data_IF_727972723641
#
_entry.id   IF_727972723641
#
_cell.length_a   1.000
_cell.length_b   1.000
_cell.length_c   1.000
_cell.angle_alpha   90.00
_cell.angle_beta   90.00
_cell.angle_gamma   90.00
#
_symmetry.space_group_name_H-M   'P 1'
#
loop_
_entity.id
_entity.type
_entity.pdbx_description
1 polymer ?
#
# COMPACT_ATOMS: atom_id res chain seq x y z
N UNK A 1 -50.57 -14.22 7.88
CA UNK A 1 -49.53 -14.75 7.01
C UNK A 1 -48.37 -14.19 7.47
N UNK A 2 -46.79 -15.33 8.36
CA UNK A 2 -45.75 -14.42 8.70
C UNK A 2 -44.81 -15.48 7.88
N UNK A 3 -43.84 -14.73 7.34
CA UNK A 3 -42.44 -14.99 7.39
C UNK A 3 -41.67 -15.96 7.84
N UNK A 4 -41.19 -17.21 6.83
CA UNK A 4 -40.36 -17.97 8.31
C UNK A 4 -38.69 -17.97 8.48
N UNK A 5 -37.68 -16.61 8.25
CA UNK A 5 -36.77 -16.68 7.93
C UNK A 5 -36.08 -16.15 9.38
N UNK A 6 -36.62 -16.24 10.84
CA UNK A 6 -35.90 -15.53 11.81
C UNK A 6 -35.80 -16.16 12.97
N UNK A 7 -35.53 -17.74 12.78
CA UNK A 7 -35.46 -18.54 13.99
C UNK A 7 -34.25 -19.56 14.04
N UNK A 8 -32.68 -18.99 14.43
CA UNK A 8 -31.81 -19.58 14.05
C UNK A 8 -30.44 -19.02 15.21
N UNK A 9 -30.59 -17.99 15.95
CA UNK A 9 -29.61 -17.05 16.28
C UNK A 9 -29.27 -17.72 17.81
N UNK A 10 -30.28 -18.46 18.70
CA UNK A 10 -30.77 -18.51 19.74
C UNK A 10 -30.33 -19.48 20.27
N UNK A 11 -29.71 -20.44 19.45
CA UNK A 11 -29.19 -22.20 20.42
C UNK A 11 -27.47 -22.09 19.98
N UNK A 12 -26.83 -21.20 19.22
CA UNK A 12 -25.48 -20.95 19.16
C UNK A 12 -24.77 -20.92 20.52
N UNK A 13 -25.46 -20.79 21.61
CA UNK A 13 -24.91 -20.27 22.78
C UNK A 13 -24.21 -21.35 24.06
N UNK A 14 -24.66 -22.83 23.72
CA UNK A 14 -24.32 -23.43 24.97
C UNK A 14 -23.30 -24.61 24.32
N UNK A 15 -22.69 -25.14 23.58
CA UNK A 15 -21.94 -25.53 23.52
C UNK A 15 -20.17 -24.83 23.41
N UNK A 16 -20.02 -24.31 24.24
CA UNK A 16 -18.19 -23.98 24.85
C UNK A 16 -17.26 -24.77 26.15
N UNK A 17 -16.92 -25.95 26.42
CA UNK A 17 -16.09 -26.42 27.37
C UNK A 17 -14.88 -25.25 27.67
N UNK A 18 -15.06 -25.13 28.43
CA UNK A 18 -13.63 -24.37 29.55
C UNK A 18 -12.36 -25.25 29.87
N UNK A 19 -11.08 -24.98 29.75
CA UNK A 19 -9.84 -25.49 30.04
C UNK A 19 -8.73 -24.51 30.12
N UNK A 20 -8.08 -24.21 30.72
CA UNK A 20 -6.86 -23.69 30.48
C UNK A 20 -5.79 -24.48 31.12
N UNK A 21 -4.71 -24.84 30.66
CA UNK A 21 -3.33 -24.99 31.51
C UNK A 21 -2.16 -25.14 31.01
N UNK A 22 -1.13 -24.79 31.43
CA UNK A 22 0.08 -24.62 30.77
C UNK A 22 1.06 -26.29 30.99
N UNK A 23 2.25 -26.19 30.62
CA UNK A 23 3.16 -27.27 30.61
C UNK A 23 2.89 -28.42 29.39
N UNK A 24 4.27 -29.10 28.84
CA UNK A 24 5.30 -28.95 28.56
C UNK A 24 6.18 -29.97 28.14
N UNK A 25 7.73 -29.79 27.94
CA UNK A 25 8.22 -30.82 27.06
C UNK A 25 7.98 -30.69 25.57
N UNK A 26 9.08 -31.01 24.65
CA UNK A 26 9.93 -31.59 24.76
C UNK A 26 11.11 -31.16 23.34
N UNK A 27 12.74 -31.25 23.71
CA UNK A 27 13.23 -31.79 22.80
C UNK A 27 13.77 -30.30 21.53
N UNK A 28 15.09 -30.25 21.41
CA UNK A 28 16.19 -30.49 21.75
C UNK A 28 17.77 -29.60 21.30
N UNK A 29 18.37 -29.94 22.20
CA UNK A 29 19.73 -29.60 21.87
C UNK A 29 20.70 -28.43 20.98
N UNK A 30 20.95 -26.95 21.60
CA UNK A 30 22.55 -26.24 21.33
C UNK A 30 23.33 -27.18 20.34
N UNK A 31 23.99 -26.39 19.49
CA UNK A 31 24.69 -24.72 19.22
C UNK A 31 26.45 -26.04 19.82
N UNK A 32 27.27 -25.16 18.64
CA UNK A 32 28.96 -24.37 18.84
C UNK A 32 28.77 -23.80 17.55
N UNK A 33 29.28 -22.29 17.86
CA UNK A 33 29.88 -21.94 16.67
C UNK A 33 31.07 -20.99 17.18
N UNK A 34 32.30 -20.91 17.10
CA UNK A 34 33.60 -20.28 17.52
C UNK A 34 34.70 -21.03 17.14
N UNK A 35 36.00 -20.69 17.28
CA UNK A 35 36.24 -20.12 16.37
C UNK A 35 38.05 -19.73 16.63
N UNK A 36 38.99 -18.98 15.83
CA UNK A 36 40.06 -18.39 16.02
C UNK A 36 41.21 -19.37 15.46
N UNK A 37 42.44 -18.53 15.30
CA UNK A 37 43.44 -18.42 15.13
C UNK A 37 44.52 -18.56 13.61
N UNK A 38 45.17 -17.56 13.17
CA UNK A 38 46.23 -17.51 12.12
C UNK A 38 47.53 -17.33 12.54
N UNK A 39 48.90 -17.99 11.68
CA UNK A 39 48.94 -16.22 10.87
C UNK A 39 50.35 -16.63 9.49
N UNK A 40 49.90 -15.70 8.96
CA UNK A 40 51.16 -15.26 8.17
C UNK A 40 51.81 -16.11 6.74
N UNK A 41 52.00 -15.35 6.01
CA UNK A 41 53.09 -15.48 4.69
C UNK A 41 52.79 -15.07 2.80
N UNK A 42 53.20 -14.73 2.48
CA UNK A 42 53.65 -14.23 1.18
C UNK A 42 52.53 -14.94 -0.17
N UNK A 43 52.61 -13.87 -1.44
CA UNK A 43 52.50 -13.97 -2.26
C UNK A 43 53.78 -14.54 -3.31
N UNK A 44 53.46 -14.74 -4.43
CA UNK A 44 52.29 -14.54 -5.79
C UNK A 44 52.32 -15.14 -6.54
N UNK A 45 51.49 -15.00 -7.93
CA UNK A 45 51.39 -15.03 -9.13
C UNK A 45 52.01 -17.05 -9.70
N UNK A 46 50.97 -17.52 -10.17
CA UNK A 46 51.51 -17.58 -11.61
C UNK A 46 50.45 -18.78 -12.50
N UNK A 47 49.85 -19.16 -13.16
CA UNK A 47 49.18 -20.23 -14.09
C UNK A 47 50.76 -20.30 -15.25
N UNK A 48 50.92 -21.58 -16.22
CA UNK A 48 49.48 -22.15 -16.77
C UNK A 48 50.48 -23.41 -16.77
N UNK A 49 48.83 -24.03 -17.46
CA UNK A 49 49.70 -25.26 -18.42
C UNK A 49 50.01 -27.04 -18.42
N UNK A 50 49.02 -27.88 -18.41
CA UNK A 50 49.38 -28.90 -19.08
C UNK A 50 48.06 -29.72 -19.64
N UNK A 51 48.08 -30.16 -20.84
CA UNK A 51 47.09 -30.80 -21.60
C UNK A 51 46.92 -32.73 -21.36
N UNK A 52 46.35 -33.08 -21.55
CA UNK A 52 46.06 -34.18 -22.53
C UNK A 52 45.05 -35.06 -22.86
N UNK A 53 44.71 -35.64 -24.09
CA UNK A 53 43.47 -35.97 -24.64
C UNK A 53 44.40 -37.72 -24.56
N UNK A 54 43.81 -38.64 -24.97
CA UNK A 54 42.58 -39.19 -25.82
C UNK A 54 41.42 -40.12 -25.61
N UNK A 55 40.99 -40.62 -27.25
CA UNK A 55 40.42 -41.48 -27.48
C UNK A 55 38.55 -42.16 -26.15
N UNK A 56 38.31 -42.79 -26.71
CA UNK A 56 37.80 -43.37 -28.39
C UNK A 56 36.11 -43.90 -28.86
N UNK A 57 35.64 -43.77 -30.11
CA UNK A 57 35.02 -44.16 -30.62
C UNK A 57 33.20 -44.21 -30.33
N UNK A 58 32.64 -44.55 -31.21
CA UNK A 58 31.76 -44.70 -32.42
C UNK A 58 30.20 -45.29 -33.01
N UNK A 59 29.06 -44.22 -33.02
CA UNK A 59 28.35 -44.83 -33.44
C UNK A 59 27.09 -43.61 -34.12
N UNK A 60 26.58 -43.53 -34.87
CA UNK A 60 26.18 -44.48 -35.93
C UNK A 60 24.57 -43.94 -36.46
N UNK A 61 24.76 -42.23 -37.51
CA UNK A 61 23.86 -42.04 -37.29
C UNK A 61 23.26 -42.13 -38.75
N UNK A 62 21.78 -42.73 -38.97
CA UNK A 62 21.38 -42.14 -40.59
C UNK A 62 20.56 -41.09 -40.66
N UNK A 63 21.45 -39.87 -41.07
CA UNK A 63 21.03 -38.67 -41.07
C UNK A 63 20.08 -38.61 -42.15
N UNK A 64 18.65 -38.78 -42.07
CA UNK A 64 17.59 -38.21 -43.21
C UNK A 64 17.54 -36.84 -42.93
N UNK A 65 17.66 -35.63 -44.32
CA UNK A 65 17.91 -34.62 -44.92
C UNK A 65 17.32 -33.21 -44.12
N UNK A 66 17.20 -33.15 -42.96
CA UNK A 66 16.64 -32.02 -42.33
C UNK A 66 17.05 -30.84 -43.00
N UNK A 67 16.57 -30.18 -43.18
CA UNK A 67 16.58 -28.53 -43.99
C UNK A 67 17.25 -27.69 -42.72
N UNK A 68 18.51 -26.82 -43.13
CA UNK A 68 19.08 -25.96 -42.22
C UNK A 68 18.03 -24.75 -41.47
N UNK A 69 17.51 -24.73 -40.11
CA UNK A 69 16.64 -24.25 -39.84
C UNK A 69 15.44 -25.08 -39.05
N UNK A 70 14.88 -26.50 -39.16
CA UNK A 70 13.80 -27.29 -38.67
C UNK A 70 14.68 -27.63 -36.99
N UNK A 71 13.56 -26.50 -36.64
CA UNK A 71 13.29 -26.75 -35.31
C UNK A 71 12.10 -27.60 -34.40
N UNK A 72 12.63 -28.83 -34.08
CA UNK A 72 11.63 -29.96 -33.67
C UNK A 72 10.23 -29.23 -33.14
N UNK A 73 9.23 -29.42 -32.90
CA UNK A 73 8.02 -28.94 -32.37
C UNK A 73 8.03 -29.32 -30.59
N UNK A 74 8.21 -27.90 -30.05
CA UNK A 74 8.52 -27.89 -28.55
C UNK A 74 6.98 -28.56 -28.21
N UNK A 75 7.24 -29.92 -27.48
CA UNK A 75 6.00 -31.12 -27.12
C UNK A 75 5.34 -30.13 -25.93
N UNK A 76 5.17 -29.05 -25.44
CA UNK A 76 4.49 -29.05 -24.91
C UNK A 76 3.89 -27.11 -25.44
N UNK A 77 2.65 -26.92 -25.48
CA UNK A 77 2.15 -25.84 -26.19
C UNK A 77 2.57 -24.52 -25.12
N UNK A 78 2.54 -23.39 -26.08
CA UNK A 78 3.77 -22.34 -24.93
C UNK A 78 2.16 -21.97 -23.89
N UNK A 79 2.39 -21.93 -22.90
CA UNK A 79 1.32 -21.63 -21.97
C UNK A 79 0.75 -19.64 -22.66
N UNK A 80 -0.44 -19.94 -21.88
CA UNK A 80 -0.86 -18.66 -22.46
C UNK A 80 -0.53 -17.25 -21.62
N UNK A 81 -0.38 -15.98 -22.37
CA UNK A 81 0.45 -14.76 -21.68
C UNK A 81 -0.20 -14.39 -20.24
N UNK A 82 -1.85 -14.80 -19.92
CA UNK A 82 -2.67 -14.70 -18.92
C UNK A 82 -2.05 -16.01 -18.12
N UNK A 83 -1.66 -17.01 -18.21
CA UNK A 83 -1.83 -18.42 -17.55
C UNK A 83 -0.04 -17.75 -16.57
N UNK A 84 0.91 -17.07 -17.52
CA UNK A 84 2.09 -16.71 -17.25
C UNK A 84 2.33 -15.62 -16.06
N UNK A 85 1.34 -14.48 -16.48
CA UNK A 85 0.31 -13.42 -15.26
C UNK A 85 0.24 -14.00 -14.37
N UNK A 86 -0.61 -15.08 -13.91
CA UNK A 86 -1.27 -15.77 -12.75
C UNK A 86 0.07 -16.05 -12.12
N UNK A 87 0.71 -17.15 -13.04
CA UNK A 87 1.98 -18.26 -12.60
C UNK A 87 2.98 -17.13 -11.73
N UNK A 88 3.29 -15.69 -12.26
CA UNK A 88 4.10 -14.72 -12.27
C UNK A 88 3.49 -13.44 -11.00
N UNK A 89 2.33 -14.32 -10.41
CA UNK A 89 1.55 -13.15 -9.40
C UNK A 89 0.84 -11.85 -9.29
N UNK A 90 0.99 -11.13 -10.69
CA UNK A 90 0.95 -10.30 -11.50
C UNK A 90 -0.48 -10.03 -11.48
N UNK A 91 -1.49 -11.52 -11.81
CA UNK A 91 -3.01 -11.54 -11.45
C UNK A 91 -2.94 -12.26 -10.09
N UNK A 92 -3.49 -11.28 -9.22
CA UNK A 92 -3.48 -11.80 -7.77
C UNK A 92 -5.02 -12.81 -7.71
N UNK A 93 -5.64 -12.71 -8.47
CA UNK A 93 -6.96 -13.47 -8.57
C UNK A 93 -7.24 -14.72 -9.75
N UNK A 94 -6.73 -15.86 -9.67
CA UNK A 94 -6.66 -16.48 -10.97
C UNK A 94 -8.14 -16.76 -11.64
N UNK A 95 -9.28 -16.44 -11.09
CA UNK A 95 -10.71 -16.19 -10.81
C UNK A 95 -11.28 -15.61 -11.35
N UNK A 96 -10.76 -14.22 -11.23
CA UNK A 96 -11.09 -13.15 -12.14
C UNK A 96 -11.49 -12.94 -13.18
N UNK A 97 -12.71 -12.95 -13.78
CA UNK A 97 -12.85 -13.13 -15.06
C UNK A 97 -12.53 -11.73 -15.97
N UNK A 98 -11.68 -11.82 -16.97
CA UNK A 98 -11.17 -10.67 -17.98
C UNK A 98 -12.23 -9.64 -18.25
N UNK A 99 -12.11 -8.60 -18.65
CA UNK A 99 -13.10 -7.38 -18.97
C UNK A 99 -13.73 -8.18 -20.56
N UNK A 100 -13.45 -8.73 -20.91
CA UNK A 100 -14.14 -9.51 -22.25
C UNK A 100 -15.11 -10.42 -21.85
N UNK A 101 -14.68 -11.53 -20.94
CA UNK A 101 -15.32 -12.41 -20.16
C UNK A 101 -16.76 -12.16 -19.63
N UNK A 102 -16.70 -10.79 -18.81
CA UNK A 102 -17.52 -10.20 -18.09
C UNK A 102 -18.46 -9.36 -18.96
N UNK A 103 -18.30 -8.76 -20.09
CA UNK A 103 -19.04 -8.00 -21.02
C UNK A 103 -19.56 -9.15 -21.84
N UNK A 104 -19.51 -10.50 -22.47
CA UNK A 104 -20.09 -11.46 -22.66
C UNK A 104 -21.11 -11.88 -21.50
N UNK A 105 -20.87 -12.68 -20.37
CA UNK A 105 -21.93 -12.58 -19.28
C UNK A 105 -22.91 -11.64 -19.04
N UNK A 106 -22.62 -10.67 -19.00
CA UNK A 106 -23.48 -9.18 -18.81
C UNK A 106 -24.48 -8.89 -19.96
N UNK A 107 -24.00 -9.18 -21.24
CA UNK A 107 -24.74 -9.34 -22.48
C UNK A 107 -25.55 -10.44 -22.49
N UNK A 108 -25.19 -12.02 -22.27
CA UNK A 108 -26.28 -13.17 -22.18
C UNK A 108 -27.24 -12.87 -20.76
N UNK A 109 -26.69 -12.13 -19.74
CA UNK A 109 -27.47 -11.94 -18.48
C UNK A 109 -28.80 -11.38 -19.48
N UNK A 110 -28.27 -10.27 -20.16
CA UNK A 110 -29.39 -8.79 -20.52
C UNK A 110 -30.34 -9.55 -21.15
N UNK A 111 -30.04 -10.81 -22.14
CA UNK A 111 -30.44 -11.59 -23.25
C UNK A 111 -31.49 -12.36 -22.34
N UNK A 112 -31.66 -13.08 -21.43
CA UNK A 112 -32.16 -13.83 -20.48
C UNK A 112 -32.90 -13.58 -19.47
N UNK A 113 -33.22 -12.07 -19.66
CA UNK A 113 -34.16 -11.36 -18.50
C UNK A 113 -35.08 -10.76 -19.49
N UNK A 114 -36.37 -10.24 -18.99
CA UNK A 114 -37.00 -8.80 -19.11
C UNK A 114 -36.32 -7.72 -19.14
N UNK A 115 -37.09 -6.79 -19.81
CA UNK A 115 -36.62 -5.17 -19.53
C UNK A 115 -36.65 -4.94 -18.41
N UNK A 116 -37.75 -5.11 -17.53
CA UNK A 116 -38.29 -4.73 -16.51
C UNK A 116 -37.44 -5.37 -15.10
N UNK A 117 -36.89 -6.95 -15.35
CA UNK A 117 -36.52 -7.81 -14.12
C UNK A 117 -34.43 -6.95 -14.93
N UNK A 118 -34.57 -6.59 -15.63
CA UNK A 118 -32.99 -6.20 -16.12
C UNK A 118 -32.82 -4.65 -15.70
N UNK A 119 -33.81 -3.83 -15.28
CA UNK A 119 -34.06 -2.69 -14.56
C UNK A 119 -33.65 -2.69 -13.06
N UNK A 120 -34.68 -3.81 -12.39
CA UNK A 120 -34.62 -3.97 -10.92
C UNK A 120 -33.23 -4.53 -11.04
N UNK A 121 -32.58 -5.14 -11.75
CA UNK A 121 -31.46 -6.41 -11.68
C UNK A 121 -30.14 -5.01 -11.43
N UNK A 122 -29.99 -4.14 -12.84
CA UNK A 122 -29.50 -3.00 -12.30
C UNK A 122 -29.64 -1.57 -11.42
N UNK A 123 -30.74 -2.01 -10.70
CA UNK A 123 -31.20 -1.17 -9.27
C UNK A 123 -30.82 -1.72 -8.43
N UNK A 124 -30.67 -3.24 -8.04
CA UNK A 124 -29.80 -3.82 -7.09
C UNK A 124 -28.34 -3.61 -7.02
N UNK A 125 -27.80 -3.96 -8.15
CA UNK A 125 -26.17 -3.62 -8.78
C UNK A 125 -25.60 -2.72 -8.20
N UNK A 126 -26.40 -1.48 -8.49
CA UNK A 126 -26.52 -0.06 -8.18
C UNK A 126 -26.44 0.26 -6.36
N UNK A 127 -27.04 -0.36 -5.74
CA UNK A 127 -27.54 -0.64 -4.52
C UNK A 127 -26.81 -1.11 -3.44
N UNK A 128 -26.31 -2.23 -3.86
CA UNK A 128 -25.01 -3.12 -3.30
C UNK A 128 -23.95 -2.75 -3.49
N UNK A 129 -23.84 -1.48 -5.00
CA UNK A 129 -22.44 -1.15 -5.30
C UNK A 129 -22.52 0.21 -4.41
N UNK A 130 -23.37 0.90 -4.29
CA UNK A 130 -23.34 2.14 -2.71
C UNK A 130 -23.57 1.42 -1.87
N UNK A 131 -24.08 0.52 -1.02
CA UNK A 131 -23.46 -0.06 0.50
C UNK A 131 -22.15 -0.70 -0.16
N UNK A 132 -21.46 -1.08 -0.51
CA UNK A 132 -20.21 -1.52 -0.13
C UNK A 132 -19.27 -0.22 -0.24
N UNK A 133 -19.48 0.67 -0.93
CA UNK A 133 -18.38 2.00 -0.98
C UNK A 133 -18.85 2.70 0.25
N UNK A 134 -20.05 2.52 1.41
CA UNK A 134 -20.60 3.51 2.30
C UNK A 134 -19.86 2.98 3.07
N UNK A 135 -20.19 1.16 3.38
CA UNK A 135 -19.26 0.38 4.13
C UNK A 135 -17.39 0.83 4.43
N UNK A 136 -17.40 0.49 2.96
CA UNK A 136 -15.51 1.01 2.65
C UNK A 136 -15.12 2.10 3.19
N UNK A 137 -15.73 3.04 2.72
CA UNK A 137 -15.54 4.85 3.80
C UNK A 137 -15.75 4.80 4.53
N UNK A 138 -16.94 4.42 5.18
CA UNK A 138 -16.68 4.30 7.13
C UNK A 138 -15.37 3.58 7.65
N UNK A 139 -15.51 2.37 7.05
CA UNK A 139 -13.99 1.56 7.34
C UNK A 139 -12.98 2.78 7.69
N UNK A 140 -12.19 3.21 6.47
CA UNK A 140 -11.57 3.89 6.12
C UNK A 140 -11.57 5.45 6.79
N UNK A 141 -12.58 5.50 7.15
CA UNK A 141 -12.88 6.84 7.89
C UNK A 141 -12.58 6.85 9.61
N UNK A 142 -13.17 5.70 10.20
CA UNK A 142 -12.83 4.79 11.43
C UNK A 142 -11.79 4.72 11.90
N UNK A 143 -10.93 4.35 10.67
CA UNK A 143 -9.36 4.05 11.23
C UNK A 143 -9.19 2.67 11.06
N UNK A 144 -9.81 1.51 10.85
CA UNK A 144 -9.67 0.44 10.42
C UNK A 144 -8.24 0.08 9.73
N UNK A 145 -6.95 -0.72 10.16
CA UNK A 145 -6.40 -0.81 9.64
C UNK A 145 -5.68 -1.46 8.40
N UNK A 146 -6.82 -2.37 8.04
CA UNK A 146 -7.31 -3.46 7.07
C UNK A 146 -7.37 -2.38 5.93
N UNK A 147 -8.07 -1.42 6.40
CA UNK A 147 -8.86 -0.37 4.88
C UNK A 147 -7.84 0.60 4.51
N UNK A 148 -6.64 0.89 5.33
CA UNK A 148 -5.62 2.04 5.63
C UNK A 148 -4.62 1.93 3.90
N UNK A 149 -4.49 2.85 3.57
CA UNK A 149 -3.09 2.46 2.81
C UNK A 149 -1.69 2.70 3.43
N UNK A 150 -0.97 2.27 2.83
CA UNK A 150 0.02 1.42 3.74
C UNK A 150 0.76 2.44 4.28
N UNK A 151 1.37 3.51 3.86
CA UNK A 151 1.51 4.50 4.53
C UNK A 151 1.18 4.75 5.59
N UNK A 152 -0.23 4.84 6.47
CA UNK A 152 -1.24 5.28 6.75
C UNK A 152 -1.30 4.30 8.01
N UNK A 153 -0.59 2.80 7.99
CA UNK A 153 -0.69 1.88 8.81
C UNK A 153 0.13 1.83 9.96
N UNK A 154 0.28 1.26 10.87
CA UNK A 154 1.09 1.17 12.33
C UNK A 154 0.61 2.23 13.44
N UNK A 155 1.38 1.58 14.59
CA UNK A 155 0.94 2.66 15.75
C UNK A 155 2.03 3.59 15.88
N UNK A 156 2.78 3.73 15.01
CA UNK A 156 3.55 5.23 15.22
C UNK A 156 2.82 5.99 13.85
N UNK A 157 2.67 5.58 12.95
CA UNK A 157 1.84 6.26 12.11
C UNK A 157 0.31 6.70 12.80
N UNK A 158 0.01 5.57 13.75
CA UNK A 158 -1.42 6.18 14.05
C UNK A 158 -1.32 7.25 15.05
N UNK A 159 0.33 7.10 16.01
CA UNK A 159 0.27 8.34 17.27
C UNK A 159 0.78 9.20 16.48
N UNK A 160 1.12 9.55 15.24
CA UNK A 160 1.75 10.59 14.50
C UNK A 160 0.39 11.50 14.04
N UNK A 161 -0.72 10.86 13.64
CA UNK A 161 -1.98 11.16 13.21
C UNK A 161 -2.49 12.10 14.44
N UNK A 162 -2.74 11.06 14.90
CA UNK A 162 -3.32 11.58 16.76
C UNK A 162 -2.82 13.00 17.38
N UNK A 163 -0.99 12.82 17.32
CA UNK A 163 -0.37 14.07 17.40
C UNK A 163 -0.68 15.33 16.60
N UNK A 164 -0.56 15.09 15.56
CA UNK A 164 -0.82 16.48 14.32
C UNK A 164 -2.54 16.43 14.91
N UNK A 165 -3.46 15.72 15.30
CA UNK A 165 -4.93 16.31 15.10
C UNK A 165 -5.21 16.79 16.56
N UNK A 166 -3.98 16.33 17.90
CA UNK A 166 -4.41 17.17 18.89
C UNK A 166 -3.90 19.01 19.09
N UNK A 167 -3.26 19.06 17.85
CA UNK A 167 -2.49 20.57 17.69
C UNK A 167 -3.25 21.71 17.15
N UNK A 168 -3.41 22.51 17.43
CA UNK A 168 -3.22 24.10 16.27
C UNK A 168 -2.19 24.21 15.58
N UNK A 169 -2.53 24.44 14.09
CA UNK A 169 -1.68 24.90 13.28
C UNK A 169 -1.94 26.39 12.55
N UNK A 170 -1.29 26.71 12.08
CA UNK A 170 -1.19 27.83 11.15
C UNK A 170 -2.01 27.50 9.66
N UNK A 171 -1.32 26.07 9.10
CA UNK A 171 -1.41 25.73 8.14
C UNK A 171 -3.11 25.50 7.83
N UNK A 172 -3.96 25.82 8.46
CA UNK A 172 -5.26 25.74 7.94
C UNK A 172 -5.68 26.94 7.71
N UNK A 173 -5.20 27.80 7.70
CA UNK A 173 -5.50 29.38 6.97
C UNK A 173 -4.78 28.78 5.88
N UNK A 174 -3.91 27.79 5.46
CA UNK A 174 -3.07 27.61 3.73
C UNK A 174 -4.43 28.50 2.93
N UNK A 175 -4.94 27.93 3.02
CA UNK A 175 -6.06 27.84 1.53
C UNK A 175 -6.52 29.26 1.72
N UNK A 176 -7.17 29.67 2.55
CA UNK A 176 -7.62 31.69 2.16
C UNK A 176 -6.37 31.94 2.38
N UNK A 177 -4.73 32.16 2.95
CA UNK A 177 -4.48 32.74 2.50
C UNK A 177 -3.87 32.70 1.02
N UNK A 178 -3.72 31.59 0.33
CA UNK A 178 -3.70 30.78 -1.24
C UNK A 178 -4.37 31.90 -2.42
N UNK A 179 -5.67 32.22 -1.89
CA UNK A 179 -6.67 32.69 -2.28
C UNK A 179 -6.69 33.98 -2.69
N UNK A 180 -5.89 34.43 -1.41
CA UNK A 180 -5.95 35.82 -1.28
C UNK A 180 -4.20 36.39 -2.05
N UNK A 181 -3.17 35.69 -1.81
CA UNK A 181 -2.34 35.46 -2.63
C UNK A 181 -2.79 35.33 -4.72
N UNK A 182 -3.99 34.46 -4.91
CA UNK A 182 -4.05 34.83 -5.87
C UNK A 182 -5.20 35.57 -6.41
N UNK A 183 -5.51 36.53 -5.39
CA UNK A 183 -6.51 37.44 -6.42
C UNK A 183 -5.27 38.78 -5.90
N UNK A 184 -4.20 38.73 -5.30
CA UNK A 184 -3.27 39.92 -5.28
C UNK A 184 -2.66 39.81 -6.51
N UNK A 185 -2.72 39.03 -6.98
CA UNK A 185 -2.05 38.70 -8.75
C UNK A 185 -2.81 40.19 -9.81
N UNK A 186 -4.18 40.16 -9.19
CA UNK A 186 -4.65 41.09 -10.27
C UNK A 186 -4.73 42.29 -9.68
N UNK A 187 -4.08 42.71 -8.62
CA UNK A 187 -4.02 44.07 -7.67
C UNK A 187 -2.44 44.30 -8.83
N UNK A 188 -1.91 43.60 -8.30
CA UNK A 188 -0.47 43.91 -9.06
C UNK A 188 -0.58 44.03 -10.64
N UNK A 189 -1.25 43.46 -10.91
CA UNK A 189 -0.94 43.65 -12.42
C UNK A 189 -1.53 45.36 -12.95
N UNK A 190 -2.04 45.93 -12.16
CA UNK A 190 -2.92 47.01 -12.32
C UNK A 190 -1.72 48.59 -12.23
N UNK A 191 -0.97 47.76 -10.83
CA UNK A 191 0.12 48.79 -10.26
C UNK A 191 1.26 48.64 -10.11
N UNK A 192 2.22 48.57 -10.43
CA UNK A 192 3.26 48.12 -10.80
C UNK A 192 4.41 48.71 -9.65
N UNK A 193 3.87 49.56 -8.76
CA UNK A 193 4.70 50.21 -7.18
C UNK A 193 3.91 49.18 -6.39
N UNK A 194 2.91 48.69 -6.10
CA UNK A 194 2.29 48.13 -5.25
C UNK A 194 2.87 46.26 -5.07
N UNK A 195 3.22 46.33 -6.97
CA UNK A 195 3.60 44.72 -6.84
C UNK A 195 5.08 44.64 -5.83
N UNK A 196 5.80 45.81 -6.01
CA UNK A 196 7.22 45.19 -4.64
C UNK A 196 6.86 44.99 -3.70
N UNK A 197 5.78 45.62 -3.03
CA UNK A 197 5.48 45.40 -1.82
C UNK A 197 4.52 44.46 -1.25
N UNK A 198 3.14 43.93 -2.65
CA UNK A 198 3.10 42.69 -2.10
C UNK A 198 3.59 41.54 -2.19
N UNK A 199 4.44 41.53 -3.40
CA UNK A 199 5.75 40.46 -3.68
C UNK A 199 6.70 39.88 -2.38
N UNK A 200 6.78 41.16 -1.41
CA UNK A 200 7.54 40.96 -0.55
C UNK A 200 6.98 40.28 0.48
N UNK A 201 5.26 40.91 0.94
CA UNK A 201 4.63 39.98 2.00
C UNK A 201 4.01 39.09 1.58
N UNK A 202 4.35 38.64 0.63
CA UNK A 202 3.90 37.34 -0.60
C UNK A 202 4.82 35.91 0.15
N UNK A 203 6.12 37.22 -0.24
CA UNK A 203 7.68 36.04 0.31
C UNK A 203 7.53 35.66 1.47
N UNK A 204 6.85 36.06 2.40
CA UNK A 204 7.46 36.28 3.93
C UNK A 204 6.09 35.38 4.24
N UNK A 205 4.86 35.53 3.96
CA UNK A 205 4.08 34.50 4.02
C UNK A 205 4.46 33.02 3.48
N UNK A 206 4.76 32.85 2.57
CA UNK A 206 5.54 31.33 2.19
C UNK A 206 6.37 30.93 2.96
N UNK A 207 7.58 31.73 3.72
CA UNK A 207 8.20 31.67 4.65
C UNK A 207 7.71 31.32 5.86
N UNK A 208 6.76 31.91 6.30
CA UNK A 208 6.34 31.50 7.56
C UNK A 208 5.30 29.72 7.46
N UNK A 209 4.89 29.60 6.24
CA UNK A 209 4.55 28.16 5.91
C UNK A 209 5.52 27.10 5.93
N UNK A 210 6.76 27.47 5.21
CA UNK A 210 7.78 26.89 5.05
C UNK A 210 8.33 26.62 6.59
N UNK A 211 8.91 27.61 7.23
CA UNK A 211 9.28 27.85 8.99
C UNK A 211 8.33 26.22 9.78
N UNK A 212 7.11 26.77 9.72
CA UNK A 212 6.68 25.99 10.50
C UNK A 212 5.67 24.13 10.12
N UNK A 213 6.26 24.26 9.14
CA UNK A 213 5.94 23.31 7.74
C UNK A 213 7.24 22.20 8.19
N UNK A 214 8.51 22.69 8.37
CA UNK A 214 9.72 21.91 9.15
C UNK A 214 9.67 21.86 11.15
N UNK A 215 9.38 22.73 11.57
CA UNK A 215 8.85 22.42 12.93
C UNK A 215 7.79 21.21 13.29
N UNK A 216 6.63 21.56 12.25
CA UNK A 216 6.05 20.00 12.46
C UNK A 216 6.59 18.71 11.99
N UNK A 217 7.54 18.55 11.18
CA UNK A 217 8.03 17.58 11.03
C UNK A 217 8.87 17.25 12.19
N UNK A 218 9.51 18.09 12.66
CA UNK A 218 10.72 18.19 13.73
C UNK A 218 9.93 17.71 15.40
N UNK A 219 8.97 18.53 15.46
CA UNK A 219 8.30 18.08 16.96
C UNK A 219 7.58 16.97 16.44
N UNK A 220 6.46 16.29 15.82
CA UNK A 220 6.51 14.88 15.36
C UNK A 220 7.34 13.66 15.74
N UNK A 221 8.71 14.35 14.83
CA UNK A 221 9.68 12.69 14.84
C UNK A 221 10.27 13.08 16.15
N UNK A 222 10.21 14.14 16.79
CA UNK A 222 10.76 14.13 18.52
C UNK A 222 9.80 13.25 19.53
N UNK A 223 8.21 13.96 19.56
CA UNK A 223 6.91 12.96 19.95
C UNK A 223 7.03 11.28 19.67
N UNK A 224 6.99 11.31 18.82
CA UNK A 224 7.51 9.66 18.50
C UNK A 224 8.40 9.01 18.52
N UNK A 225 9.92 9.51 18.74
CA UNK A 225 11.27 9.32 19.16
C UNK A 225 11.00 8.93 20.91
N UNK A 226 9.81 9.86 21.40
CA UNK A 226 9.60 9.46 22.58
C UNK A 226 8.96 8.59 23.24
N UNK A 227 7.88 8.17 22.70
CA UNK A 227 6.56 6.75 22.81
C UNK A 227 7.37 5.52 22.08
N UNK A 228 8.17 5.28 20.87
CA UNK A 228 8.63 4.62 20.38
C UNK A 228 10.01 4.50 20.01
N UNK A 229 10.97 4.28 21.36
CA UNK A 229 12.14 4.58 20.73
C UNK A 229 12.91 4.12 19.58
N UNK A 230 12.39 2.24 19.61
CA UNK A 230 13.17 1.62 18.60
C UNK A 230 12.23 1.80 17.24
N UNK A 231 11.73 2.77 16.95
CA UNK A 231 11.31 3.29 15.20
C UNK A 231 12.08 3.07 14.33
N UNK A 232 11.98 2.04 13.25
CA UNK A 232 12.16 2.67 12.17
C UNK A 232 11.81 3.78 11.05
N UNK A 233 10.39 3.80 11.26
CA UNK A 233 9.61 4.72 10.37
C UNK A 233 9.42 6.44 10.99
N UNK A 234 10.98 7.19 10.61
CA UNK A 234 11.70 7.99 11.36
C UNK A 234 12.11 8.71 10.09
N UNK A 235 12.14 9.95 10.62
CA UNK A 235 13.13 11.31 9.91
C UNK A 235 11.63 11.94 8.61
N UNK A 236 12.41 11.94 7.52
CA UNK A 236 11.68 12.93 6.57
C UNK A 236 10.34 12.53 6.14
N UNK A 237 10.10 11.18 5.96
CA UNK A 237 9.03 10.61 5.52
C UNK A 237 8.24 10.79 6.46
N UNK A 238 8.01 11.04 8.00
CA UNK A 238 7.40 10.59 9.00
C UNK A 238 6.91 12.44 8.84
N UNK A 239 8.25 13.35 9.09
CA UNK A 239 7.86 14.55 9.01
C UNK A 239 6.70 15.24 8.12
N UNK A 240 7.41 14.80 6.44
CA UNK A 240 6.28 14.99 5.46
C UNK A 240 5.12 14.43 5.62
N UNK A 241 4.62 13.42 6.17
CA UNK A 241 3.47 13.06 6.15
C UNK A 241 2.40 14.03 7.39
N UNK A 242 3.19 14.10 8.69
CA UNK A 242 2.51 15.18 9.18
C UNK A 242 2.45 15.86 8.79
N UNK A 243 3.27 17.02 7.55
CA UNK A 243 3.05 17.90 7.62
C UNK A 243 1.99 18.07 6.29
N UNK A 244 2.07 17.15 5.49
CA UNK A 244 0.67 17.06 4.68
C UNK A 244 -0.51 16.84 5.22
N UNK A 245 -0.66 15.87 6.16
CA UNK A 245 -2.33 15.93 7.26
C UNK A 245 -2.32 17.26 8.30
N UNK A 246 -1.20 17.67 8.22
CA UNK A 246 -1.49 19.31 8.59
C UNK A 246 -2.10 20.47 8.31
N UNK A 247 -1.55 20.44 7.05
CA UNK A 247 -2.25 21.19 5.89
C UNK A 247 -3.81 21.03 5.13
N UNK A 248 -3.86 19.85 5.40
CA UNK A 248 -5.36 19.33 5.38
C UNK A 248 -6.85 19.86 6.01
N UNK A 249 -7.58 20.75 6.28
CA UNK A 249 -8.70 21.32 6.59
C UNK A 249 -8.86 19.67 7.29
N UNK A 250 -9.59 19.80 9.00
CA UNK A 250 -10.01 18.77 9.45
C UNK A 250 -11.12 17.73 8.78
N UNK A 251 -11.71 18.54 8.61
CA UNK A 251 -13.24 18.19 8.30
C UNK A 251 -12.61 16.91 6.58
N UNK A 252 -11.63 17.40 6.12
CA UNK A 252 -11.16 16.27 4.40
C UNK A 252 -9.92 15.52 4.99
N UNK A 253 -9.46 15.29 6.05
CA UNK A 253 -8.67 14.52 6.67
C UNK A 253 -8.83 13.06 6.44
N UNK A 254 -8.61 12.19 6.12
CA UNK A 254 -9.07 11.07 5.58
C UNK A 254 -7.46 9.99 6.34
N UNK A 255 -7.66 9.01 7.19
CA UNK A 255 -8.92 8.72 7.92
C UNK A 255 -9.20 10.32 8.87
N UNK A 256 -10.25 9.83 9.59
CA UNK A 256 -10.52 11.52 10.38
C UNK A 256 -10.30 11.50 11.94
N UNK A 257 -9.67 13.04 12.24
CA UNK A 257 -9.60 13.05 13.71
C UNK A 257 -10.16 11.83 14.37
N UNK A 258 -9.44 11.40 15.29
CA UNK A 258 -9.85 10.59 16.32
C UNK A 258 -9.61 11.41 17.63
N UNK A 259 -9.20 12.38 18.16
CA UNK A 259 -8.93 13.27 18.86
C UNK A 259 -9.10 14.78 18.39
N UNK A 260 -9.66 15.45 19.62
CA UNK A 260 -10.18 16.86 19.33
C UNK A 260 -9.26 17.48 19.70
N UNK A 261 -9.23 18.81 19.40
CA UNK A 261 -7.50 19.78 19.57
C UNK A 261 -7.87 20.05 21.23
N UNK A 262 -6.52 19.84 21.94
CA UNK A 262 -6.35 20.02 23.15
C UNK A 262 -6.44 19.04 23.85
N UNK A 263 -6.42 17.69 23.11
CA UNK A 263 -6.05 16.32 23.62
C UNK A 263 -4.61 15.75 24.28
N UNK A 264 -4.32 15.29 25.73
CA UNK A 264 -3.02 14.62 25.73
C UNK A 264 -3.10 13.25 25.27
N UNK A 265 -2.17 12.61 24.74
CA UNK A 265 -1.76 11.47 23.78
C UNK A 265 -0.27 11.15 24.13
#
# INVERSE_FOLDING_TARGET
>A
MKTPWKKSEQNAAQDAPSGSTRASDLLKDDAVQAQAAAPAATEPDREPAAEKKPAHQGAGSQAATQRKGYTPPKGRPTPKRRDREIERGVVRDPNKLTPAEASKRRKELKKSMSKEEWKEYKRKEREESRERNRIYRERLYSGDERYLMERDKGDERRYARDWVDSKRFFNNLFLPVALIMLLSFFLTSVNPMVANVVSSILMIAVLVFLIEGIFIGIRVNKAVRAKYPNTTDRGFGMGFYAFSRATQPRKWRTPRPRVAVGDRI
#
